data_IF_100877172633
#
_entry.id   IF_100877172633
#
_cell.length_a   1.000
_cell.length_b   1.000
_cell.length_c   1.000
_cell.angle_alpha   90.00
_cell.angle_beta   90.00
_cell.angle_gamma   90.00
#
_symmetry.space_group_name_H-M   'P 1'
#
loop_
_entity.id
_entity.type
_entity.pdbx_description
1 polymer ?
#
# COMPACT_ATOMS: atom_id res chain seq x y z
N UNK A 1 -17.15 -19.96 -13.64
CA UNK A 1 -17.52 -19.10 -13.26
C UNK A 1 -17.51 -17.93 -14.42
N UNK A 2 -18.37 -17.90 -15.40
CA UNK A 2 -18.16 -16.76 -15.96
C UNK A 2 -18.24 -15.24 -15.41
N UNK A 3 -17.17 -14.93 -15.97
CA UNK A 3 -16.90 -13.65 -15.65
C UNK A 3 -17.64 -12.47 -17.07
N UNK A 4 -18.44 -12.28 -16.83
CA UNK A 4 -19.34 -11.00 -17.33
C UNK A 4 -18.36 -10.24 -17.30
N UNK A 5 -17.32 -9.84 -18.77
CA UNK A 5 -17.00 -8.96 -19.47
C UNK A 5 -18.12 -7.70 -19.53
N UNK A 6 -18.16 -6.81 -18.15
CA UNK A 6 -18.31 -5.26 -18.25
C UNK A 6 -17.35 -4.43 -18.93
N UNK A 7 -17.46 -3.81 -19.97
CA UNK A 7 -16.38 -3.24 -20.62
C UNK A 7 -15.53 -2.00 -19.36
N UNK A 8 -14.23 -2.68 -20.01
CA UNK A 8 -13.27 -1.67 -18.96
C UNK A 8 -12.95 -0.42 -19.54
N UNK A 9 -13.90 0.81 -18.93
CA UNK A 9 -14.16 1.85 -19.41
C UNK A 9 -13.50 3.05 -17.99
N UNK A 10 -13.06 2.63 -16.80
CA UNK A 10 -13.00 3.37 -15.59
C UNK A 10 -11.77 3.45 -15.66
N UNK A 11 -11.04 4.14 -14.65
CA UNK A 11 -9.71 4.82 -14.59
C UNK A 11 -9.33 3.59 -13.13
N UNK A 12 -8.00 3.44 -13.54
CA UNK A 12 -7.63 2.15 -12.25
C UNK A 12 -7.62 2.80 -11.23
N UNK A 13 -7.53 2.57 -10.28
CA UNK A 13 -7.83 2.70 -8.51
C UNK A 13 -6.20 2.69 -8.44
N UNK A 14 -5.70 3.47 -7.62
CA UNK A 14 -4.09 4.09 -7.31
C UNK A 14 -3.79 2.65 -6.39
N UNK A 15 -4.61 1.59 -6.02
CA UNK A 15 -4.35 0.21 -4.99
C UNK A 15 -3.61 -0.63 -7.05
N UNK A 16 -4.48 -0.52 -7.93
CA UNK A 16 -4.37 -1.26 -9.07
C UNK A 16 -2.84 -0.52 -9.35
N UNK A 17 -2.69 0.58 -9.76
CA UNK A 17 -1.35 1.34 -9.92
C UNK A 17 -0.68 0.51 -9.33
N UNK A 18 -0.31 0.46 -7.51
CA UNK A 18 0.72 0.04 -7.03
C UNK A 18 0.71 -1.21 -7.35
N UNK A 19 -0.33 -2.19 -7.51
CA UNK A 19 0.04 -3.68 -7.68
C UNK A 19 0.65 -3.79 -9.37
N UNK A 20 0.15 -3.08 -10.19
CA UNK A 20 1.25 -3.25 -11.77
C UNK A 20 2.55 -2.41 -11.06
N UNK A 21 2.64 -1.38 -10.44
CA UNK A 21 4.15 -1.49 -10.56
C UNK A 21 5.09 -2.16 -10.02
N UNK A 22 4.73 -2.89 -8.55
CA UNK A 22 5.21 -4.68 -8.16
C UNK A 22 5.30 -5.31 -9.13
N UNK A 23 4.62 -5.43 -9.91
CA UNK A 23 4.32 -6.51 -10.75
C UNK A 23 5.75 -5.88 -12.22
N UNK A 24 6.32 -4.82 -12.03
CA UNK A 24 6.51 -4.10 -13.12
C UNK A 24 5.97 -4.06 -14.11
N UNK A 25 4.70 -3.84 -14.07
CA UNK A 25 3.91 -3.22 -15.80
C UNK A 25 4.00 -1.89 -15.50
N UNK A 26 4.85 -0.99 -16.20
CA UNK A 26 5.02 0.13 -16.22
C UNK A 26 5.49 0.85 -17.52
N UNK A 27 4.79 1.48 -18.51
CA UNK A 27 4.91 2.23 -19.28
C UNK A 27 6.70 2.65 -19.76
N UNK A 28 7.24 1.74 -20.26
CA UNK A 28 8.80 2.27 -20.58
C UNK A 28 9.38 1.48 -22.27
N UNK A 29 10.01 3.11 -23.13
CA UNK A 29 10.44 2.78 -24.52
C UNK A 29 11.46 2.59 -24.15
N UNK A 30 12.31 1.34 -24.38
CA UNK A 30 13.70 1.29 -24.87
C UNK A 30 14.47 2.23 -25.70
N UNK A 31 13.23 2.59 -26.75
CA UNK A 31 14.00 3.38 -27.72
C UNK A 31 14.21 5.18 -27.34
N UNK A 32 13.39 5.34 -26.39
CA UNK A 32 13.49 6.57 -26.01
C UNK A 32 14.83 6.58 -25.15
N UNK A 33 15.25 5.87 -24.08
CA UNK A 33 16.35 5.97 -23.45
C UNK A 33 17.50 5.74 -24.29
N UNK A 34 17.59 5.20 -25.73
CA UNK A 34 18.69 4.89 -26.57
C UNK A 34 19.04 6.11 -27.06
N UNK A 35 17.76 6.65 -27.41
CA UNK A 35 17.62 7.91 -28.48
C UNK A 35 18.47 9.18 -27.50
N UNK A 36 17.68 9.28 -26.78
CA UNK A 36 18.45 10.06 -25.54
C UNK A 36 19.82 10.25 -25.41
N UNK A 37 20.52 9.26 -25.30
CA UNK A 37 21.75 8.60 -24.82
C UNK A 37 22.01 9.35 -26.50
N UNK A 38 21.87 8.30 -27.39
CA UNK A 38 22.91 8.92 -28.51
C UNK A 38 22.81 10.06 -29.24
N UNK A 39 21.47 10.75 -28.99
CA UNK A 39 21.37 12.23 -28.91
C UNK A 39 22.30 13.03 -28.16
N UNK A 40 22.91 12.95 -27.09
CA UNK A 40 23.41 13.44 -25.78
C UNK A 40 25.10 12.70 -26.27
N UNK A 41 25.29 11.96 -26.56
CA UNK A 41 26.71 11.40 -26.91
C UNK A 41 27.27 12.13 -28.31
N UNK A 42 26.21 12.17 -29.19
CA UNK A 42 26.80 13.14 -30.43
C UNK A 42 27.00 15.07 -29.91
N UNK A 43 26.35 15.12 -29.19
CA UNK A 43 26.36 16.61 -28.40
C UNK A 43 27.68 17.25 -28.25
N UNK A 44 28.01 15.64 -27.29
CA UNK A 44 29.61 15.89 -26.67
C UNK A 44 30.56 15.71 -27.90
N UNK A 45 30.40 14.86 -28.58
CA UNK A 45 30.89 14.73 -29.82
C UNK A 45 31.52 16.47 -30.55
N UNK A 46 30.59 16.48 -30.99
CA UNK A 46 30.71 17.59 -31.73
C UNK A 46 31.44 18.76 -31.04
N UNK A 47 30.58 18.56 -29.42
CA UNK A 47 31.78 19.94 -28.69
C UNK A 47 33.07 19.76 -28.66
N UNK A 48 33.73 18.30 -28.66
CA UNK A 48 35.22 18.28 -28.60
C UNK A 48 35.52 17.77 -29.22
N UNK A 49 34.90 17.78 -30.85
CA UNK A 49 35.28 17.54 -32.09
C UNK A 49 36.64 17.90 -32.41
N UNK A 50 36.80 19.29 -32.22
CA UNK A 50 37.52 20.48 -32.93
C UNK A 50 38.95 20.32 -31.47
N UNK A 51 38.82 20.01 -30.60
CA UNK A 51 39.61 19.78 -29.54
C UNK A 51 40.76 18.59 -29.99
N UNK A 52 39.90 17.61 -30.23
CA UNK A 52 40.48 15.98 -30.72
C UNK A 52 41.26 15.94 -31.34
N UNK A 53 40.75 16.94 -32.87
CA UNK A 53 41.18 16.69 -33.71
C UNK A 53 42.66 17.87 -33.92
N UNK A 54 42.65 18.57 -33.21
CA UNK A 54 43.56 19.70 -32.82
C UNK A 54 45.06 18.97 -31.99
N UNK A 55 44.63 18.15 -30.92
CA UNK A 55 45.77 17.13 -30.44
C UNK A 55 45.74 16.30 -31.22
N UNK A 56 44.63 15.42 -31.92
CA UNK A 56 45.18 14.35 -32.91
C UNK A 56 46.56 14.70 -33.80
N UNK A 57 46.66 16.18 -34.20
CA UNK A 57 46.97 16.57 -35.25
C UNK A 57 48.70 16.96 -34.99
N UNK A 58 48.50 17.56 -33.45
CA UNK A 58 49.87 17.55 -32.81
C UNK A 58 50.48 16.31 -32.30
N UNK A 59 49.74 15.29 -32.29
CA UNK A 59 50.38 13.84 -31.99
C UNK A 59 50.87 13.39 -33.21
N UNK A 60 50.12 13.30 -34.26
CA UNK A 60 50.63 12.59 -35.75
C UNK A 60 51.78 13.81 -36.45
N UNK A 61 51.44 14.92 -35.68
CA UNK A 61 52.64 15.95 -36.48
C UNK A 61 54.05 16.21 -35.84
N UNK A 62 53.69 15.73 -34.37
CA UNK A 62 54.97 15.31 -33.17
C UNK A 62 55.60 14.05 -33.75
N UNK A 63 55.08 13.09 -33.75
CA UNK A 63 55.98 11.71 -34.12
C UNK A 63 56.46 11.03 -35.44
N UNK A 64 55.72 12.04 -36.32
CA UNK A 64 56.42 12.29 -37.96
C UNK A 64 57.84 12.84 -37.86
N UNK A 65 58.01 14.03 -37.45
CA UNK A 65 59.29 15.05 -36.86
C UNK A 65 60.10 14.68 -36.32
N UNK A 66 59.71 13.29 -35.07
CA UNK A 66 60.42 13.01 -34.48
C UNK A 66 61.56 11.91 -35.15
N UNK A 67 60.99 11.01 -36.22
CA UNK A 67 61.60 10.32 -36.80
C UNK A 67 61.46 8.46 -36.07
N UNK A 68 61.62 7.39 -36.90
CA UNK A 68 61.70 6.21 -36.61
C UNK A 68 62.46 6.10 -34.94
N UNK A 69 62.00 6.21 -33.94
CA UNK A 69 62.94 5.65 -32.45
C UNK A 69 62.77 6.73 -31.70
N UNK A 70 62.40 7.92 -31.82
CA UNK A 70 63.16 8.97 -31.07
C UNK A 70 61.37 9.69 -30.43
N UNK A 71 60.99 9.17 -29.72
CA UNK A 71 59.90 9.43 -28.39
C UNK A 71 58.35 9.34 -28.83
N UNK A 72 58.35 8.04 -29.54
CA UNK A 72 57.16 7.57 -29.46
C UNK A 72 56.59 7.16 -28.44
N UNK A 73 57.12 6.60 -27.44
CA UNK A 73 56.49 6.60 -26.36
C UNK A 73 56.03 7.53 -25.18
N UNK A 74 56.93 8.47 -25.37
CA UNK A 74 56.51 9.95 -24.39
C UNK A 74 55.25 10.53 -24.96
N UNK A 75 54.58 10.25 -26.40
CA UNK A 75 53.48 10.85 -27.22
C UNK A 75 52.60 10.20 -27.00
N UNK A 76 52.46 8.76 -26.77
CA UNK A 76 51.81 7.95 -26.48
C UNK A 76 50.77 8.03 -25.38
N UNK A 77 51.30 8.53 -24.07
CA UNK A 77 50.78 9.23 -22.60
C UNK A 77 49.53 10.23 -23.05
N UNK A 78 50.24 11.12 -23.72
CA UNK A 78 49.10 12.09 -23.85
C UNK A 78 47.95 11.74 -24.47
N UNK A 79 48.06 11.05 -25.68
CA UNK A 79 47.53 10.57 -26.95
C UNK A 79 46.22 9.80 -26.51
N UNK A 80 46.42 8.98 -25.70
CA UNK A 80 45.98 7.88 -25.02
C UNK A 80 44.88 8.44 -23.50
N UNK A 81 45.45 9.44 -23.18
CA UNK A 81 44.61 9.82 -21.78
C UNK A 81 44.08 10.67 -22.65
N UNK A 82 44.11 11.47 -23.78
CA UNK A 82 43.21 12.63 -24.68
C UNK A 82 41.87 11.28 -25.31
N UNK A 83 42.55 10.25 -25.47
CA UNK A 83 41.39 9.24 -26.39
C UNK A 83 40.16 8.81 -24.87
N UNK A 84 41.03 8.90 -23.68
CA UNK A 84 40.35 8.16 -22.57
C UNK A 84 39.46 8.87 -21.89
N UNK A 85 39.66 10.24 -21.71
CA UNK A 85 38.79 11.69 -21.01
C UNK A 85 37.91 11.80 -22.20
N UNK A 86 38.01 11.41 -23.93
CA UNK A 86 37.08 11.89 -24.37
C UNK A 86 35.77 10.86 -24.79
N UNK A 87 36.52 10.01 -24.63
CA UNK A 87 35.82 8.56 -24.47
C UNK A 87 34.66 8.27 -23.41
N UNK A 88 35.43 8.63 -22.03
CA UNK A 88 34.65 8.54 -20.75
C UNK A 88 33.65 9.96 -20.79
N UNK A 89 33.67 10.87 -21.30
CA UNK A 89 32.67 12.09 -21.03
C UNK A 89 31.46 11.76 -22.36
N UNK A 90 31.79 11.04 -23.20
CA UNK A 90 31.03 10.52 -24.39
C UNK A 90 29.95 10.02 -24.30
N UNK A 91 30.77 8.62 -23.51
CA UNK A 91 30.16 7.32 -22.75
C UNK A 91 29.22 7.86 -21.25
N UNK A 92 29.57 8.59 -20.64
CA UNK A 92 29.68 9.06 -19.19
C UNK A 92 27.71 9.71 -19.19
N UNK A 93 28.36 10.65 -20.55
CA UNK A 93 27.04 11.49 -20.91
C UNK A 93 26.08 10.68 -21.41
N UNK A 94 26.09 9.87 -21.81
CA UNK A 94 25.03 8.82 -22.57
C UNK A 94 24.50 7.99 -21.55
N UNK A 95 25.10 7.60 -20.91
CA UNK A 95 25.07 6.55 -19.15
C UNK A 95 24.32 7.29 -18.76
N UNK A 96 24.17 8.58 -18.28
CA UNK A 96 23.52 9.76 -17.57
C UNK A 96 22.28 9.80 -18.06
N UNK A 97 22.09 10.32 -19.50
CA UNK A 97 20.83 10.44 -19.97
C UNK A 97 20.27 9.58 -20.11
N UNK A 98 20.59 7.62 -20.44
CA UNK A 98 19.94 6.98 -21.11
C UNK A 98 19.20 6.13 -19.24
N UNK A 99 20.16 6.18 -18.21
CA UNK A 99 19.11 6.18 -16.86
C UNK A 99 18.45 7.71 -16.53
N UNK A 100 18.17 8.68 -16.93
CA UNK A 100 17.28 9.18 -17.04
C UNK A 100 16.46 9.38 -17.21
N UNK A 101 16.77 9.16 -18.56
CA UNK A 101 15.32 8.53 -19.79
C UNK A 101 14.43 7.59 -19.24
N UNK A 102 15.42 6.62 -18.54
CA UNK A 102 14.56 5.48 -17.97
C UNK A 102 13.67 5.41 -16.43
N UNK A 103 14.64 6.31 -15.81
CA UNK A 103 13.75 7.03 -14.52
C UNK A 103 12.61 7.65 -14.66
N UNK A 104 13.10 8.26 -15.65
CA UNK A 104 11.58 9.64 -16.05
C UNK A 104 10.15 8.56 -16.74
N UNK A 105 10.66 8.07 -17.16
CA UNK A 105 9.58 7.21 -18.02
C UNK A 105 8.70 6.06 -16.87
N UNK A 106 9.20 5.31 -15.69
CA UNK A 106 8.60 4.66 -15.10
C UNK A 106 8.94 4.62 -13.63
N UNK A 107 9.62 5.79 -13.31
CA UNK A 107 10.23 6.32 -12.24
C UNK A 107 11.34 5.06 -11.60
N UNK A 108 11.67 5.18 -9.83
CA UNK A 108 12.11 3.66 -9.53
C UNK A 108 11.47 2.64 -9.49
N UNK A 109 11.05 1.59 -9.94
CA UNK A 109 10.80 0.87 -9.75
C UNK A 109 11.02 -0.84 -8.99
N UNK A 110 10.92 -1.31 -8.22
CA UNK A 110 11.42 -2.40 -7.46
C UNK A 110 10.21 -3.89 -7.11
N UNK A 111 10.33 -4.67 -8.48
CA UNK A 111 9.59 -5.19 -8.51
C UNK A 111 10.31 -6.81 -8.08
N UNK A 112 10.36 -7.04 -7.05
CA UNK A 112 10.78 -8.80 -6.89
C UNK A 112 10.16 -9.68 -7.48
N UNK A 113 9.29 -9.69 -7.80
CA UNK A 113 8.08 -11.22 -8.42
C UNK A 113 9.24 -10.91 -10.12
N UNK A 114 9.33 -9.91 -10.28
CA UNK A 114 10.03 -10.56 -11.81
C UNK A 114 11.13 -10.88 -11.92
N UNK A 115 12.04 -11.14 -10.85
CA UNK A 115 13.27 -11.59 -10.42
C UNK A 115 12.79 -13.07 -10.13
N UNK A 116 11.73 -13.60 -10.13
CA UNK A 116 11.71 -14.98 -9.95
C UNK A 116 11.86 -15.92 -11.53
N UNK A 117 12.52 -17.08 -11.41
CA UNK A 117 12.59 -18.00 -12.74
C UNK A 117 11.23 -18.21 -12.73
N UNK A 118 11.22 -17.56 -14.54
CA UNK A 118 9.88 -18.36 -15.23
C UNK A 118 10.54 -19.32 -16.19
N UNK A 119 10.90 -20.35 -15.74
CA UNK A 119 11.08 -21.62 -17.16
C UNK A 119 10.21 -21.71 -18.12
N UNK A 120 9.16 -21.32 -18.33
CA UNK A 120 8.03 -21.16 -19.21
C UNK A 120 9.08 -20.33 -20.33
N UNK A 121 9.94 -19.22 -20.17
CA UNK A 121 10.66 -18.93 -20.63
C UNK A 121 11.38 -19.59 -21.86
N UNK A 122 11.71 -20.69 -21.08
CA UNK A 122 12.95 -21.56 -22.16
C UNK A 122 12.18 -22.83 -22.97
N UNK A 123 10.64 -22.49 -23.13
CA UNK A 123 10.24 -23.28 -24.07
C UNK A 123 10.62 -22.88 -25.50
N UNK A 124 11.23 -23.73 -26.23
CA UNK A 124 11.66 -22.78 -27.50
C UNK A 124 10.68 -22.90 -28.64
N UNK A 125 9.26 -23.77 -28.27
CA UNK A 125 8.09 -24.04 -29.21
C UNK A 125 7.60 -22.75 -28.85
N UNK A 126 7.25 -22.09 -27.65
CA UNK A 126 6.73 -21.20 -27.22
C UNK A 126 7.60 -19.79 -27.72
N UNK A 127 8.49 -19.87 -27.58
CA UNK A 127 9.28 -18.94 -28.32
C UNK A 127 9.08 -18.76 -29.84
N UNK A 128 9.24 -19.62 -30.59
CA UNK A 128 9.03 -19.15 -32.64
C UNK A 128 7.89 -19.14 -32.53
N UNK A 129 6.55 -19.53 -31.92
CA UNK A 129 4.95 -19.05 -32.02
C UNK A 129 5.02 -17.60 -31.60
N UNK A 130 5.68 -17.05 -30.76
CA UNK A 130 6.12 -16.07 -30.48
C UNK A 130 6.75 -14.59 -31.81
N UNK A 131 7.65 -15.46 -31.99
CA UNK A 131 8.17 -14.78 -33.59
C UNK A 131 7.13 -15.06 -34.36
N UNK A 132 6.51 -15.56 -34.67
CA UNK A 132 5.72 -15.49 -35.93
C UNK A 132 4.26 -14.94 -35.33
N UNK A 133 3.96 -14.13 -34.67
CA UNK A 133 2.52 -13.78 -34.10
C UNK A 133 2.44 -12.58 -34.89
N UNK A 134 0.95 -11.80 -35.06
CA UNK A 134 0.77 -10.39 -35.82
C UNK A 134 1.27 -9.49 -34.50
N UNK A 135 1.77 -9.76 -33.59
CA UNK A 135 2.16 -8.64 -32.67
C UNK A 135 3.48 -8.30 -33.25
N UNK A 136 4.15 -9.75 -33.49
CA UNK A 136 6.04 -9.59 -33.82
C UNK A 136 5.84 -8.76 -35.35
N UNK A 137 4.83 -9.30 -36.26
CA UNK A 137 4.97 -8.41 -37.33
C UNK A 137 4.43 -6.87 -37.27
N UNK A 138 3.64 -6.48 -36.37
CA UNK A 138 3.44 -4.94 -36.00
C UNK A 138 4.68 -4.34 -35.31
N UNK A 139 5.65 -4.91 -34.82
CA UNK A 139 6.94 -4.52 -34.20
C UNK A 139 7.72 -4.51 -35.17
N UNK A 140 7.83 -5.00 -36.25
CA UNK A 140 8.39 -4.71 -37.57
C UNK A 140 8.10 -3.35 -38.07
N UNK A 141 6.72 -3.77 -38.70
CA UNK A 141 5.81 -2.72 -39.58
C UNK A 141 6.36 -1.29 -39.02
N UNK A 142 6.47 -1.09 -37.05
CA UNK A 142 6.74 -0.26 -36.52
C UNK A 142 8.45 0.82 -37.07
N UNK A 143 9.11 -0.36 -36.91
CA UNK A 143 10.73 -0.41 -36.74
C UNK A 143 10.80 0.20 -38.39
N UNK A 144 10.12 0.19 -39.16
CA UNK A 144 10.38 0.24 -40.81
C UNK A 144 10.36 1.62 -41.06
N UNK A 145 9.27 2.35 -39.74
CA UNK A 145 9.12 3.95 -40.28
C UNK A 145 9.76 4.38 -40.19
N UNK A 146 10.81 4.76 -38.89
CA UNK A 146 12.11 5.67 -38.52
C UNK A 146 13.17 4.83 -39.51
N UNK A 147 13.13 3.68 -39.61
CA UNK A 147 14.51 3.61 -41.04
C UNK A 147 14.10 3.73 -42.39
N UNK A 148 12.79 3.92 -42.43
CA UNK A 148 12.25 4.89 -44.21
C UNK A 148 13.15 5.81 -44.34
N UNK A 149 12.62 6.33 -42.92
CA UNK A 149 12.95 8.42 -43.22
C UNK A 149 14.61 8.18 -43.08
N UNK A 150 15.32 7.81 -42.02
CA UNK A 150 16.92 7.44 -42.06
C UNK A 150 17.06 7.31 -43.16
N UNK A 151 17.34 6.25 -44.35
CA UNK A 151 17.28 6.02 -45.38
C UNK A 151 17.15 7.10 -46.67
N UNK A 152 16.06 7.51 -46.24
CA UNK A 152 15.48 8.43 -47.17
C UNK A 152 16.42 10.30 -47.44
N UNK A 153 17.01 10.05 -45.94
CA UNK A 153 17.49 11.28 -45.08
C UNK A 153 19.27 10.48 -46.20
N UNK A 154 19.92 10.00 -45.90
CA UNK A 154 21.15 9.77 -46.19
C UNK A 154 21.17 9.19 -48.04
N UNK A 155 20.18 8.88 -48.67
CA UNK A 155 20.15 8.76 -50.02
C UNK A 155 19.78 10.24 -50.46
N UNK A 156 19.18 11.78 -49.62
CA UNK A 156 19.30 12.91 -50.66
C UNK A 156 20.59 13.75 -50.07
N UNK A 157 20.50 13.18 -49.12
CA UNK A 157 22.58 13.71 -48.39
C UNK A 157 23.30 13.38 -49.46
N UNK A 158 23.75 11.95 -49.91
CA UNK A 158 24.68 11.64 -50.97
C UNK A 158 24.13 12.00 -52.08
N UNK A 159 22.98 12.24 -52.28
CA UNK A 159 22.70 12.98 -53.94
C UNK A 159 22.92 13.95 -53.52
N UNK A 160 23.18 14.84 -52.69
CA UNK A 160 23.04 16.37 -52.80
C UNK A 160 24.52 16.56 -53.10
N UNK A 161 25.67 15.42 -52.20
CA UNK A 161 26.89 16.18 -52.38
C UNK A 161 27.28 15.25 -53.50
N UNK A 162 26.87 14.37 -54.18
CA UNK A 162 27.13 13.41 -55.55
C UNK A 162 28.61 14.08 -56.09
N UNK A 163 28.67 15.29 -56.31
CA UNK A 163 29.45 16.25 -57.16
C UNK A 163 30.50 16.00 -56.70
N UNK A 164 30.36 16.34 -55.21
CA UNK A 164 31.51 16.71 -54.52
C UNK A 164 32.20 15.29 -54.72
N UNK A 165 31.95 14.45 -54.11
CA UNK A 165 32.11 12.85 -53.48
C UNK A 165 33.01 12.30 -55.66
N UNK A 166 32.28 12.41 -56.19
CA UNK A 166 33.18 12.62 -57.48
C UNK A 166 34.55 13.07 -57.78
N UNK A 167 34.44 14.22 -57.11
CA UNK A 167 35.99 14.80 -57.04
C UNK A 167 37.08 14.24 -56.11
N UNK A 168 36.40 13.63 -54.56
CA UNK A 168 37.52 13.37 -53.77
C UNK A 168 38.72 12.56 -53.97
N UNK A 169 38.91 12.11 -55.65
CA UNK A 169 39.95 11.64 -55.86
C UNK A 169 40.87 12.07 -55.82
N UNK A 170 40.82 13.80 -56.01
CA UNK A 170 41.57 14.99 -56.57
C UNK A 170 41.68 15.96 -55.52
N UNK A 171 41.11 14.82 -54.29
CA UNK A 171 41.20 15.79 -53.15
C UNK A 171 42.66 15.73 -52.29
N UNK A 172 43.13 17.30 -51.62
CA UNK A 172 43.82 16.48 -50.25
C UNK A 172 43.19 15.61 -49.24
N UNK A 173 44.19 14.80 -48.33
CA UNK A 173 43.84 13.88 -47.43
C UNK A 173 43.49 14.52 -46.50
N UNK A 174 43.64 15.71 -45.99
CA UNK A 174 43.04 16.84 -44.93
C UNK A 174 41.23 17.22 -45.37
N UNK A 175 41.39 17.77 -46.67
CA UNK A 175 40.34 18.06 -47.01
C UNK A 175 38.84 16.76 -47.10
N UNK A 176 39.55 15.68 -47.80
CA UNK A 176 39.03 14.45 -47.51
C UNK A 176 38.62 14.00 -46.35
N UNK A 177 39.24 14.36 -45.08
CA UNK A 177 38.91 13.63 -43.95
C UNK A 177 37.81 14.80 -43.23
N UNK A 178 38.05 16.32 -43.32
CA UNK A 178 37.12 16.56 -43.23
C UNK A 178 35.82 17.18 -43.69
N UNK A 179 35.30 16.56 -45.07
CA UNK A 179 34.20 16.39 -45.67
C UNK A 179 33.57 15.00 -44.85
N UNK A 180 34.74 13.93 -44.94
CA UNK A 180 33.48 12.62 -44.26
C UNK A 180 33.13 13.17 -43.47
N UNK A 181 34.09 13.29 -42.27
CA UNK A 181 33.54 13.76 -40.62
C UNK A 181 32.23 14.92 -40.58
N UNK A 182 32.83 15.73 -41.41
CA UNK A 182 31.52 16.87 -41.40
C UNK A 182 30.31 16.12 -41.77
N UNK A 183 30.04 15.17 -43.28
CA UNK A 183 29.06 14.75 -43.70
C UNK A 183 28.71 13.68 -42.84
N UNK A 184 29.45 12.49 -42.35
CA UNK A 184 29.10 11.75 -41.37
C UNK A 184 28.12 12.04 -39.84
N UNK A 185 28.78 13.28 -39.46
CA UNK A 185 28.25 13.60 -38.45
C UNK A 185 27.34 14.46 -38.44
N UNK A 186 26.61 15.36 -39.63
CA UNK A 186 25.52 15.59 -40.04
C UNK A 186 24.40 14.28 -40.37
N UNK A 187 24.88 13.58 -40.99
CA UNK A 187 24.22 12.25 -41.54
C UNK A 187 23.47 11.48 -39.52
N UNK A 188 24.52 11.20 -38.85
CA UNK A 188 24.25 10.96 -37.22
C UNK A 188 23.50 11.87 -36.84
N UNK A 189 23.76 13.31 -36.88
CA UNK A 189 22.54 13.98 -35.69
C UNK A 189 21.49 13.82 -36.29
N UNK A 190 21.23 13.91 -37.63
CA UNK A 190 19.88 13.99 -38.62
C UNK A 190 18.93 12.50 -38.00
N UNK A 191 19.85 11.46 -38.18
CA UNK A 191 18.96 10.45 -37.71
C UNK A 191 18.83 10.24 -36.60
N UNK A 192 20.04 10.62 -35.20
CA UNK A 192 19.23 10.74 -34.18
C UNK A 192 18.31 11.20 -33.78
N UNK A 193 17.82 12.54 -34.27
CA UNK A 193 16.76 13.55 -34.17
C UNK A 193 15.50 12.81 -34.47
N UNK A 194 15.70 11.88 -35.93
CA UNK A 194 14.32 11.30 -36.74
C UNK A 194 14.15 9.69 -35.41
N UNK A 195 15.07 9.73 -34.89
CA UNK A 195 15.17 8.67 -33.59
C UNK A 195 14.64 8.74 -32.18
N UNK A 196 14.66 10.38 -31.87
CA UNK A 196 14.44 10.58 -30.64
C UNK A 196 13.08 11.10 -30.80
N UNK A 197 12.35 11.50 -32.11
CA UNK A 197 11.36 12.24 -32.14
C UNK A 197 9.91 10.75 -32.18
N UNK A 198 10.75 9.63 -33.02
CA UNK A 198 10.11 8.27 -33.28
C UNK A 198 10.13 7.96 -31.90
N UNK A 199 10.61 8.03 -31.16
CA UNK A 199 11.24 7.36 -29.96
C UNK A 199 9.98 7.82 -28.71
N UNK A 200 9.54 9.31 -28.82
CA UNK A 200 8.49 9.92 -27.74
C UNK A 200 7.18 9.44 -28.56
N UNK A 201 6.92 9.22 -29.88
CA UNK A 201 5.59 8.45 -30.43
C UNK A 201 5.68 7.01 -29.72
N UNK A 202 6.62 6.15 -29.89
CA UNK A 202 6.49 4.84 -29.24
C UNK A 202 6.04 5.00 -27.53
N UNK A 203 6.88 6.07 -26.91
CA UNK A 203 6.55 6.05 -25.27
C UNK A 203 5.10 6.40 -25.01
N UNK A 204 4.32 7.43 -26.37
CA UNK A 204 2.79 7.44 -25.84
C UNK A 204 2.25 6.16 -26.57
N UNK A 205 2.43 6.00 -27.82
CA UNK A 205 1.85 4.48 -27.68
C UNK A 205 1.45 3.46 -26.79
N UNK A 206 2.82 3.52 -25.88
CA UNK A 206 3.03 2.30 -25.05
C UNK A 206 2.39 2.81 -24.03
N UNK A 207 2.85 3.93 -23.21
CA UNK A 207 1.76 4.91 -22.22
C UNK A 207 0.18 4.31 -22.25
N UNK A 208 -0.36 4.60 -23.48
CA UNK A 208 -2.07 4.32 -23.68
C UNK A 208 -2.08 3.09 -23.56
N UNK A 209 -1.03 2.32 -24.41
CA UNK A 209 -1.39 0.60 -24.17
C UNK A 209 -1.49 0.12 -22.83
N UNK A 210 -0.55 0.34 -21.71
CA UNK A 210 -0.37 0.06 -20.35
C UNK A 210 -1.57 0.79 -19.67
N UNK A 211 -2.01 1.92 -19.90
CA UNK A 211 -2.87 2.61 -19.37
C UNK A 211 -4.36 2.01 -19.72
N UNK A 212 -4.64 1.48 -21.04
CA UNK A 212 -5.50 1.17 -21.42
C UNK A 212 -5.71 -0.74 -20.40
N UNK A 213 -4.62 -1.21 -20.68
CA UNK A 213 -4.28 -2.67 -19.56
C UNK A 213 -4.89 -2.96 -18.64
N UNK A 214 -4.66 -1.39 -17.96
CA UNK A 214 -4.90 -0.96 -16.51
C UNK A 214 -6.33 -0.66 -16.12
N UNK A 215 -7.15 -0.44 -16.91
CA UNK A 215 -8.33 -0.36 -16.80
C UNK A 215 -9.51 -1.21 -16.48
N UNK A 216 -10.32 -0.76 -15.55
CA UNK A 216 -11.54 -1.18 -14.68
C UNK A 216 -12.99 -1.61 -15.17
N UNK A 217 -13.27 -2.56 -14.90
CA UNK A 217 -14.83 -2.50 -14.84
C UNK A 217 -15.13 -1.79 -13.33
N UNK A 218 -16.79 -1.39 -13.82
CA UNK A 218 -17.45 -0.76 -12.23
C UNK A 218 -17.06 -1.97 -11.22
N UNK A 219 -17.79 -3.42 -11.77
CA UNK A 219 -17.97 -4.13 -10.61
C UNK A 219 -16.78 -4.48 -10.22
N UNK A 220 -15.15 -4.61 -11.00
CA UNK A 220 -13.70 -4.60 -10.32
C UNK A 220 -13.46 -3.58 -9.24
N UNK A 221 -13.74 -2.21 -9.47
CA UNK A 221 -13.64 -1.13 -8.60
C UNK A 221 -14.60 -1.66 -7.48
N UNK A 222 -15.61 -2.00 -7.29
CA UNK A 222 -16.22 -2.26 -5.87
C UNK A 222 -15.93 -3.29 -5.45
N UNK A 223 -15.58 -4.50 -5.95
CA UNK A 223 -14.54 -5.85 -5.33
C UNK A 223 -13.58 -5.36 -4.58
N UNK A 224 -12.42 -4.47 -5.17
CA UNK A 224 -11.47 -3.33 -4.87
C UNK A 224 -11.64 -2.85 -3.48
N UNK A 225 -12.65 -1.99 -3.66
CA UNK A 225 -13.20 -1.20 -2.47
C UNK A 225 -13.53 -2.18 -1.10
N UNK A 226 -14.52 -2.93 -1.51
CA UNK A 226 -14.72 -4.38 -0.56
C UNK A 226 -13.60 -5.13 -0.07
N UNK A 227 -12.52 -5.04 -0.82
CA UNK A 227 -11.22 -5.86 -0.27
C UNK A 227 -10.51 -4.89 0.65
N UNK A 228 -10.71 -3.55 0.48
CA UNK A 228 -9.66 -2.68 1.16
C UNK A 228 -10.47 -2.17 2.29
N UNK A 229 -11.88 -1.64 2.31
CA UNK A 229 -12.22 -1.05 3.80
C UNK A 229 -13.19 -2.32 3.82
N UNK A 230 -13.07 -3.47 3.68
CA UNK A 230 -13.73 -4.87 4.07
C UNK A 230 -15.32 -4.59 4.04
N UNK A 231 -15.93 -5.75 4.21
CA UNK A 231 -17.38 -6.05 3.60
C UNK A 231 -17.89 -5.06 4.81
N UNK A 232 -19.12 -4.44 4.39
CA UNK A 232 -20.30 -3.33 5.14
C UNK A 232 -20.84 -4.73 6.09
N UNK A 233 -21.31 -5.39 5.74
CA UNK A 233 -22.19 -6.55 6.44
C UNK A 233 -21.32 -7.34 7.39
N UNK A 234 -20.19 -7.76 7.50
CA UNK A 234 -19.07 -8.22 8.46
C UNK A 234 -18.83 -7.35 9.68
N UNK A 235 -18.41 -5.40 8.96
CA UNK A 235 -17.98 -4.87 10.34
C UNK A 235 -19.39 -4.49 10.78
N UNK A 236 -20.59 -4.78 10.16
CA UNK A 236 -21.82 -4.44 10.98
C UNK A 236 -22.45 -5.53 12.02
N UNK A 237 -22.06 -6.76 11.48
CA UNK A 237 -22.10 -8.11 12.60
C UNK A 237 -21.37 -8.01 13.70
N UNK A 238 -19.76 -7.65 13.33
CA UNK A 238 -18.90 -7.22 14.38
C UNK A 238 -19.09 -6.57 15.52
N UNK A 239 -19.91 -5.09 14.90
CA UNK A 239 -20.66 -4.36 15.85
C UNK A 239 -21.42 -5.07 16.50
N UNK A 240 -22.48 -5.43 16.07
CA UNK A 240 -23.39 -6.21 16.69
C UNK A 240 -23.34 -7.60 17.92
N UNK A 241 -22.40 -8.27 17.40
CA UNK A 241 -21.73 -8.98 18.29
C UNK A 241 -20.85 -8.57 19.63
N UNK A 242 -20.03 -7.46 19.04
CA UNK A 242 -19.82 -6.55 20.53
C UNK A 242 -20.44 -5.99 21.47
N UNK A 243 -21.89 -5.69 20.79
CA UNK A 243 -23.07 -4.71 21.69
C UNK A 243 -23.78 -6.49 22.41
N UNK A 244 -23.70 -7.61 21.81
CA UNK A 244 -24.02 -8.69 22.75
C UNK A 244 -23.29 -8.73 23.78
N UNK A 245 -21.95 -9.05 23.69
CA UNK A 245 -21.10 -9.37 24.25
C UNK A 245 -20.94 -8.63 25.52
N UNK A 246 -21.10 -6.78 25.59
CA UNK A 246 -21.06 -6.05 26.39
C UNK A 246 -22.75 -6.33 27.35
N UNK A 247 -23.25 -7.01 26.76
CA UNK A 247 -24.74 -6.80 27.61
C UNK A 247 -24.81 -8.00 28.37
N UNK A 248 -24.08 -9.54 27.87
CA UNK A 248 -23.82 -10.93 28.66
C UNK A 248 -23.00 -10.33 29.96
N UNK A 249 -21.87 -9.84 29.58
CA UNK A 249 -20.64 -9.55 30.67
C UNK A 249 -21.71 -8.38 31.86
N UNK A 250 -22.44 -7.07 31.24
CA UNK A 250 -22.96 -6.28 32.36
C UNK A 250 -23.91 -7.10 32.84
N UNK A 251 -25.03 -8.19 32.25
CA UNK A 251 -25.70 -9.39 32.99
C UNK A 251 -25.39 -9.94 33.93
N UNK A 252 -24.03 -10.63 33.75
CA UNK A 252 -22.81 -11.16 34.91
C UNK A 252 -22.05 -10.32 35.68
N UNK A 253 -22.24 -9.13 35.25
CA UNK A 253 -21.71 -8.47 36.77
C UNK A 253 -23.23 -7.85 37.74
N UNK A 254 -23.88 -8.06 36.71
CA UNK A 254 -25.33 -7.55 37.71
C UNK A 254 -25.57 -8.51 39.04
N UNK A 255 -24.91 -10.00 38.93
CA UNK A 255 -24.92 -11.48 39.98
C UNK A 255 -24.05 -10.50 41.01
N UNK A 256 -22.96 -9.66 40.93
CA UNK A 256 -22.34 -9.36 41.86
C UNK A 256 -23.03 -8.04 42.83
N UNK A 257 -24.24 -7.75 42.20
CA UNK A 257 -24.84 -6.31 43.20
C UNK A 257 -25.00 -6.98 44.52
N UNK A 258 -25.06 -5.36 45.42
CA UNK A 258 -25.41 -5.67 46.57
C UNK A 258 -27.48 -5.18 46.45
N UNK A 259 -27.23 -4.53 45.60
CA UNK A 259 -29.04 -3.73 45.79
C UNK A 259 -29.08 -3.55 44.41
N UNK A 260 -30.22 -3.59 43.74
CA UNK A 260 -31.08 -3.20 42.50
C UNK A 260 -32.11 -2.12 42.56
N UNK A 261 -31.84 -0.92 41.86
CA UNK A 261 -32.65 0.08 42.43
C UNK A 261 -33.15 0.61 41.38
N UNK A 262 -34.89 0.41 41.22
CA UNK A 262 -35.65 0.11 39.78
C UNK A 262 -36.57 1.70 40.08
N UNK A 263 -37.13 1.45 38.86
CA UNK A 263 -38.17 2.51 38.47
C UNK A 263 -39.05 1.09 37.49
N UNK A 264 -40.13 0.91 38.47
CA UNK A 264 -40.94 -0.50 37.81
C UNK A 264 -41.28 -0.97 36.37
N UNK A 265 -40.95 0.19 35.52
CA UNK A 265 -41.64 0.26 33.64
C UNK A 265 -40.05 0.41 33.32
N UNK A 266 -39.38 1.33 33.87
CA UNK A 266 -38.82 1.52 33.08
C UNK A 266 -37.10 1.65 33.10
N UNK A 267 -36.71 1.48 34.20
CA UNK A 267 -35.02 1.56 34.71
C UNK A 267 -34.88 0.38 35.70
N UNK A 268 -33.69 -0.18 35.40
CA UNK A 268 -33.17 -0.76 36.61
C UNK A 268 -32.06 -0.79 36.81
N UNK A 269 -31.15 -0.42 37.94
CA UNK A 269 -29.83 0.09 38.00
C UNK A 269 -28.98 -0.63 39.16
N UNK A 270 -28.21 -1.70 38.81
CA UNK A 270 -27.27 -2.62 40.01
C UNK A 270 -26.14 -1.85 40.59
N UNK A 271 -26.17 -1.61 41.81
CA UNK A 271 -25.13 -1.14 42.33
C UNK A 271 -24.13 -2.23 43.35
N UNK A 272 -23.36 -2.14 43.07
CA UNK A 272 -21.85 -3.04 43.81
C UNK A 272 -21.64 -2.37 45.03
N UNK A 273 -21.34 -2.91 46.22
CA UNK A 273 -20.82 -2.14 47.53
C UNK A 273 -20.31 -3.32 48.64
N UNK A 274 -19.08 -2.85 48.73
CA UNK A 274 -18.11 -3.71 49.86
C UNK A 274 -17.51 -2.68 50.80
N UNK A 275 -17.55 -2.70 52.27
CA UNK A 275 -16.70 -1.95 53.34
C UNK A 275 -15.25 -1.41 52.49
N UNK A 276 -14.52 -2.39 51.83
CA UNK A 276 -13.40 -2.13 51.44
C UNK A 276 -13.41 -0.81 49.97
N UNK A 277 -14.55 -0.79 49.43
CA UNK A 277 -14.66 0.48 48.48
C UNK A 277 -14.83 1.38 49.31
N UNK A 278 -14.00 2.67 48.41
CA UNK A 278 -14.24 4.14 48.73
C UNK A 278 -15.75 4.73 48.75
N UNK A 279 -16.60 3.99 47.17
CA UNK A 279 -18.14 4.42 46.72
C UNK A 279 -18.37 2.92 46.10
N UNK A 280 -20.03 2.82 46.75
CA UNK A 280 -20.62 2.35 45.17
C UNK A 280 -20.49 2.37 44.34
N UNK A 281 -20.27 1.32 43.63
CA UNK A 281 -19.89 1.27 41.87
C UNK A 281 -21.08 0.47 41.15
N UNK A 282 -21.67 1.02 39.80
CA UNK A 282 -22.63 0.98 39.08
C UNK A 282 -22.21 -0.08 37.95
N UNK A 283 -22.62 -1.67 38.35
CA UNK A 283 -22.11 -2.83 37.69
C UNK A 283 -23.22 -2.87 36.88
N UNK A 284 -24.32 -2.42 36.71
CA UNK A 284 -25.17 -2.98 35.85
C UNK A 284 -26.20 -1.94 35.28
N UNK A 285 -26.86 -1.64 34.26
CA UNK A 285 -27.97 -0.66 34.00
C UNK A 285 -28.26 -0.88 33.21
N UNK A 286 -29.97 -0.27 33.43
CA UNK A 286 -30.73 -1.05 31.74
C UNK A 286 -32.08 -0.42 31.76
N UNK A 287 -32.89 0.00 30.84
CA UNK A 287 -34.17 0.43 30.31
C UNK A 287 -34.79 -0.43 29.49
N UNK A 288 -36.29 -0.57 30.00
CA UNK A 288 -37.03 -1.70 29.22
C UNK A 288 -36.90 -2.75 29.70
N UNK A 289 -36.57 -3.10 28.21
CA UNK A 289 -36.67 -4.74 28.23
C UNK A 289 -35.45 -5.46 29.04
N UNK A 290 -34.27 -4.59 29.30
CA UNK A 290 -32.63 -5.17 29.90
C UNK A 290 -33.65 -4.44 31.35
N UNK A 291 -33.93 -3.40 31.67
CA UNK A 291 -34.22 -3.03 32.90
C UNK A 291 -35.05 -4.48 33.92
N UNK A 292 -36.01 -5.13 33.00
CA UNK A 292 -36.95 -6.39 33.17
C UNK A 292 -36.04 -7.48 33.40
N UNK A 293 -34.64 -7.77 32.54
CA UNK A 293 -33.68 -8.44 32.69
C UNK A 293 -32.77 -8.87 34.11
N UNK A 294 -32.24 -7.30 34.23
CA UNK A 294 -32.05 -7.10 35.58
C UNK A 294 -32.49 -7.17 36.80
N UNK A 295 -33.78 -7.12 36.60
CA UNK A 295 -35.06 -7.52 37.99
C UNK A 295 -35.17 -9.22 37.98
N UNK A 296 -35.19 -9.81 36.69
CA UNK A 296 -35.71 -11.12 37.02
C UNK A 296 -33.93 -11.68 37.55
N UNK A 297 -33.11 -11.37 37.22
CA UNK A 297 -31.65 -11.74 37.63
C UNK A 297 -31.57 -11.67 39.31
N UNK A 298 -31.95 -10.11 39.82
CA UNK A 298 -32.21 -10.08 40.93
C UNK A 298 -32.67 -10.33 41.94
N UNK A 299 -34.03 -11.23 41.46
CA UNK A 299 -35.20 -11.78 41.88
C UNK A 299 -34.37 -13.86 42.12
N UNK A 300 -34.03 -13.92 40.77
CA UNK A 300 -33.06 -15.33 40.89
C UNK A 300 -31.95 -15.25 41.76
N UNK A 301 -30.90 -14.26 41.66
CA UNK A 301 -29.93 -14.34 42.71
C UNK A 301 -30.27 -13.99 44.43
N UNK A 302 -31.57 -13.45 44.47
CA UNK A 302 -31.57 -12.63 45.95
C UNK A 302 -31.06 -11.88 46.13
N UNK A 303 -30.87 -10.51 44.86
CA UNK A 303 -30.40 -10.13 45.50
C UNK A 303 -31.32 -8.60 45.70
N UNK A 304 -31.45 -7.88 46.90
CA UNK A 304 -32.42 -7.31 47.14
C UNK A 304 -32.87 -5.78 46.07
N UNK A 305 -34.63 -5.88 45.73
CA UNK A 305 -34.92 -5.13 45.20
C UNK A 305 -35.44 -3.87 45.87
N UNK A 306 -35.34 -2.65 45.31
CA UNK A 306 -35.54 -1.35 46.37
C UNK A 306 -36.28 -0.28 45.18
N UNK A 307 -37.64 -0.05 45.02
CA UNK A 307 -38.04 0.55 43.93
C UNK A 307 -37.91 1.82 44.70
N UNK A 308 -37.48 3.31 43.69
CA UNK A 308 -37.08 4.03 43.84
C UNK A 308 -36.87 4.98 42.37
N UNK A 309 -37.89 5.16 41.92
CA UNK A 309 -37.81 5.84 40.72
C UNK A 309 -37.07 7.16 40.52
N UNK A 310 -36.72 8.11 41.34
CA UNK A 310 -36.25 9.22 41.06
C UNK A 310 -34.66 9.22 40.98
N UNK A 311 -34.49 7.91 42.04
CA UNK A 311 -33.11 7.49 42.39
C UNK A 311 -32.39 6.93 41.20
N UNK A 312 -33.34 5.98 40.93
CA UNK A 312 -32.85 4.78 39.30
C UNK A 312 -33.17 5.57 38.28
N UNK A 313 -33.44 6.89 38.14
CA UNK A 313 -33.78 7.35 36.90
C UNK A 313 -32.04 8.64 36.87
N UNK A 314 -32.05 9.29 38.01
CA UNK A 314 -30.55 9.86 38.68
C UNK A 314 -29.56 9.05 38.27
N UNK A 315 -29.15 7.26 38.76
CA UNK A 315 -28.46 7.00 38.41
C UNK A 315 -27.76 6.42 37.54
N UNK A 316 -29.27 6.35 36.29
CA UNK A 316 -29.12 5.66 35.03
C UNK A 316 -28.22 6.68 33.86
N UNK A 317 -28.77 8.18 34.54
CA UNK A 317 -28.26 8.88 33.74
C UNK A 317 -26.49 9.82 33.98
N UNK A 318 -26.87 9.90 35.09
CA UNK A 318 -25.44 10.19 35.91
C UNK A 318 -24.12 9.26 35.50
N UNK A 319 -24.53 8.14 35.75
CA UNK A 319 -22.97 7.07 35.95
C UNK A 319 -23.16 6.19 34.75
N UNK A 320 -21.71 5.92 34.27
CA UNK A 320 -21.89 4.92 33.45
C UNK A 320 -21.61 3.34 34.48
N UNK A 321 -21.79 2.43 33.32
CA UNK A 321 -21.33 0.79 33.87
C UNK A 321 -19.59 0.82 34.00
N UNK A 322 -19.64 0.45 35.30
CA UNK A 322 -18.16 0.17 36.13
C UNK A 322 -17.36 1.57 36.58
N UNK A 323 -18.28 2.26 36.93
CA UNK A 323 -18.09 3.91 37.47
C UNK A 323 -18.73 3.92 39.06
N UNK A 324 -17.84 4.76 39.70
CA UNK A 324 -18.56 5.13 41.32
C UNK A 324 -19.26 6.25 41.18
N UNK A 325 -20.35 5.94 42.09
CA UNK A 325 -21.66 6.87 41.67
C UNK A 325 -21.55 8.24 42.35
N UNK A 326 -21.75 9.00 41.77
CA UNK A 326 -21.12 11.09 42.20
C UNK A 326 -21.61 11.14 43.78
N UNK A 327 -20.97 11.96 44.28
CA UNK A 327 -20.97 12.54 45.54
C UNK A 327 -22.21 13.09 45.97
N UNK A 328 -22.85 13.56 44.75
CA UNK A 328 -24.42 13.84 45.12
C UNK A 328 -25.41 12.92 45.53
N UNK A 329 -25.04 11.60 45.21
CA UNK A 329 -26.21 10.84 44.74
C UNK A 329 -25.92 10.01 46.31
N UNK A 330 -24.68 10.01 47.22
CA UNK A 330 -24.40 9.64 48.30
C UNK A 330 -25.07 9.12 49.43
N UNK A 331 -25.91 10.13 49.92
CA UNK A 331 -26.48 10.31 50.59
C UNK A 331 -27.97 9.19 50.43
N UNK A 332 -28.38 9.41 49.35
CA UNK A 332 -29.80 8.33 49.12
C UNK A 332 -29.27 7.46 48.94
N UNK A 333 -28.24 6.65 48.13
CA UNK A 333 -27.69 5.49 48.11
C UNK A 333 -27.68 5.14 49.57
N UNK A 334 -26.65 5.42 50.24
CA UNK A 334 -26.53 5.01 51.53
C UNK A 334 -27.48 5.13 52.69
N UNK A 335 -28.99 5.76 52.49
CA UNK A 335 -29.92 5.34 52.74
C UNK A 335 -30.68 3.61 51.97
N UNK A 336 -30.91 3.65 51.25
CA UNK A 336 -30.98 2.61 49.96
C UNK A 336 -30.36 1.38 50.47
N UNK A 337 -28.99 1.59 50.81
CA UNK A 337 -27.98 0.48 51.52
C UNK A 337 -28.00 0.14 52.98
N UNK A 338 -28.28 1.49 53.97
CA UNK A 338 -28.52 0.73 55.20
C UNK A 338 -29.96 0.17 55.54
N UNK A 339 -31.05 0.38 54.28
CA UNK A 339 -32.55 -0.21 54.72
C UNK A 339 -32.41 -1.72 54.10
N UNK A 340 -31.51 -2.16 53.46
CA UNK A 340 -31.37 -3.57 52.83
C UNK A 340 -30.48 -4.44 53.74
N UNK A 341 -29.53 -3.50 54.98
CA UNK A 341 -28.40 -4.09 55.59
C UNK A 341 -29.78 -4.46 56.69
N UNK A 342 -30.38 -3.58 57.40
CA UNK A 342 -31.33 -3.44 58.11
C UNK A 342 -32.24 -5.21 57.57
N UNK A 343 -32.87 -4.84 56.65
CA UNK A 343 -33.80 -5.93 56.47
C UNK A 343 -32.77 -7.47 56.52
N UNK A 344 -31.90 -7.59 55.96
CA UNK A 344 -31.29 -8.52 55.99
C UNK A 344 -31.13 -9.09 57.57
N UNK A 345 -30.44 -8.02 58.08
CA UNK A 345 -29.85 -8.27 59.96
C UNK A 345 -31.84 -9.02 60.26
N UNK A 346 -32.51 -8.28 59.84
CA UNK A 346 -33.49 -8.49 60.92
C UNK A 346 -34.00 -9.81 60.10
N UNK A 347 -34.05 -10.20 59.16
CA UNK A 347 -34.17 -11.78 58.56
C UNK A 347 -33.11 -13.04 58.78
N UNK A 348 -31.96 -12.59 58.83
CA UNK A 348 -30.97 -13.94 59.96
C UNK A 348 -31.72 -13.63 61.09
N UNK A 349 -31.96 -12.84 61.53
CA UNK A 349 -32.54 -13.15 63.16
C UNK A 349 -33.81 -13.80 63.40
N UNK A 350 -34.71 -13.80 62.44
CA UNK A 350 -35.87 -14.37 62.65
C UNK A 350 -35.44 -16.22 62.07
N UNK A 351 -34.65 -16.28 61.32
CA UNK A 351 -34.72 -17.41 60.69
C UNK A 351 -33.26 -18.08 62.08
N UNK A 352 -32.63 -17.53 62.14
CA UNK A 352 -31.96 -17.99 64.04
C UNK A 352 -32.95 -18.18 65.05
N UNK A 353 -33.79 -17.56 65.43
CA UNK A 353 -34.68 -17.46 66.22
C UNK A 353 -35.90 -18.62 66.01
N UNK A 354 -36.14 -18.79 64.49
CA UNK A 354 -36.88 -20.42 64.25
C UNK A 354 -35.85 -21.71 63.89
N UNK A 355 -34.78 -21.73 64.38
CA UNK A 355 -33.67 -22.75 64.23
C UNK A 355 -33.73 -22.98 65.86
N UNK A 356 -33.75 -21.73 66.48
CA UNK A 356 -33.83 -22.28 68.32
C UNK A 356 -34.85 -22.68 68.42
N UNK A 357 -36.25 -21.87 68.39
CA UNK A 357 -37.27 -22.84 68.40
C UNK A 357 -37.50 -24.31 67.96
N UNK A 358 -37.18 -24.60 66.87
CA UNK A 358 -37.26 -26.27 66.31
C UNK A 358 -36.39 -26.85 67.12
N UNK A 359 -35.20 -26.17 67.65
CA UNK A 359 -34.13 -27.30 68.35
C UNK A 359 -34.74 -27.41 69.82
N UNK A 360 -35.64 -26.65 70.26
CA UNK A 360 -36.52 -26.42 71.70
C UNK A 360 -37.28 -27.56 72.05
N UNK A 361 -38.25 -27.35 70.73
CA UNK A 361 -39.12 -28.30 70.20
C UNK A 361 -39.25 -29.71 70.20
N UNK A 362 -37.88 -30.19 69.58
CA UNK A 362 -37.33 -31.24 68.81
C UNK A 362 -36.78 -31.88 70.43
N UNK A 363 -36.14 -31.28 71.53
CA UNK A 363 -35.83 -32.22 72.54
C UNK A 363 -36.98 -32.36 73.76
N UNK A 364 -38.15 -31.75 73.51
CA UNK A 364 -39.31 -32.07 74.31
C UNK A 364 -40.35 -33.14 74.13
N UNK A 365 -39.84 -33.68 72.70
CA UNK A 365 -40.31 -35.35 72.52
C UNK A 365 -39.86 -36.74 72.51
N UNK A 366 -38.22 -36.28 72.94
CA UNK A 366 -37.46 -37.65 73.43
C UNK A 366 -37.36 -38.34 74.69
N UNK A 367 -38.49 -38.67 75.29
CA UNK A 367 -38.27 -39.35 76.69
C UNK A 367 -39.24 -40.09 77.17
N UNK A 368 -39.57 -41.34 76.36
CA UNK A 368 -40.13 -42.75 76.64
C UNK A 368 -39.98 -43.05 78.03
N UNK A 369 -39.84 -42.94 79.43
CA UNK A 369 -39.27 -43.69 80.56
C UNK A 369 -39.51 -45.43 80.32
N UNK A 370 -38.41 -45.74 80.45
CA UNK A 370 -37.78 -47.32 80.79
C UNK A 370 -39.39 -47.52 82.16
N UNK A 371 -39.85 -48.93 81.82
CA UNK A 371 -39.98 -49.34 82.86
C UNK A 371 -39.74 -51.23 82.52
N UNK A 372 -39.79 -51.46 84.14
CA UNK A 372 -39.10 -52.73 84.18
C UNK A 372 -39.81 -54.18 84.16
N UNK A 373 -39.16 -55.41 83.60
CA UNK A 373 -38.86 -56.64 83.94
C UNK A 373 -38.16 -58.03 82.95
#
# INVERSE_FOLDING_TARGET
MTSSSGSRTEKPTPQREKKAREKGQVARSKDLAGSLALAAGLLVTGSQAAVFVRAWRGFLGGTLAAGPGAGTAAALGPAAWLVLTSTAAISGTAWIMALSGSLVQGGFVFAPTALQPKFERFNPGAQLKRMVSVTAFAHLGKSLIPLSVMLYLAVTLTARDWGQIQGMARMHASVLTSFVLERGFELAWKCALVMLGWSVVDYIAEYSRVRGELKMSKQEIMEEHKESEGHPAVKARIRRLQRQMRRRQMLKDAERATVVVTNPTHFAVALEYRPEMAAPTLVAKGQNKLAQQIRQLAIWQRIPLVENPPLAQALYRAVEVGQSIPPKLYVVVAEVLALVWQAEAQAQARDQAQVRARAQTGNADGNPAGGPR
#
